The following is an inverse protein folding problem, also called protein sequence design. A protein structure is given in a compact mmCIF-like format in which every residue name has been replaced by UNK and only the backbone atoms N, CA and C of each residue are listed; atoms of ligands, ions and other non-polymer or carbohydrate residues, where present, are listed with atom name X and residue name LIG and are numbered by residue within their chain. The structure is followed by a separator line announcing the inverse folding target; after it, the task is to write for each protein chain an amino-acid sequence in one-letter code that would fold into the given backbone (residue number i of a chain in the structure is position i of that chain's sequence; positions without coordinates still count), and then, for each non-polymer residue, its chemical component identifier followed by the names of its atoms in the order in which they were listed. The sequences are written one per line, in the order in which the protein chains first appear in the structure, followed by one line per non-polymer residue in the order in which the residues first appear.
data_IF_317679100844
#
_entry.id   IF_317679100844
#
_cell.length_a   1.000
_cell.length_b   1.000
_cell.length_c   1.000
_cell.angle_alpha   90.00
_cell.angle_beta   90.00
_cell.angle_gamma   90.00
#
_symmetry.space_group_name_H-M   'P 1'
#
loop_
_entity.id
_entity.type
_entity.pdbx_description
1 polymer ?
#
# COMPACT_ATOMS: atom_id res chain seq x y z
N UNK A 1 58.27 14.73 7.63
CA UNK A 1 58.40 13.24 8.25
C UNK A 1 56.79 12.50 7.64
N UNK A 2 57.06 11.23 7.05
CA UNK A 2 55.75 10.64 6.71
C UNK A 2 55.09 10.00 8.24
N UNK A 3 53.92 9.69 8.12
CA UNK A 3 52.95 8.86 7.08
C UNK A 3 51.82 8.34 6.99
N UNK A 4 51.06 7.67 6.22
CA UNK A 4 49.71 7.38 5.28
C UNK A 4 49.48 6.61 6.13
N UNK A 5 47.92 6.06 5.75
CA UNK A 5 47.20 4.68 5.61
C UNK A 5 46.28 4.48 6.71
N UNK A 6 45.02 4.68 6.87
CA UNK A 6 43.99 3.30 6.68
C UNK A 6 42.95 3.35 7.43
N UNK A 7 41.56 3.11 6.49
CA UNK A 7 40.85 3.38 6.94
C UNK A 7 39.35 1.72 6.26
N UNK A 8 38.96 0.72 6.20
CA UNK A 8 37.68 0.86 7.11
C UNK A 8 37.53 -0.42 7.78
N UNK A 9 36.47 -0.68 8.83
CA UNK A 9 35.19 -1.34 9.11
C UNK A 9 35.55 -2.42 10.67
N UNK A 10 33.92 -2.15 11.04
CA UNK A 10 33.25 -3.12 11.61
C UNK A 10 32.42 -2.21 12.83
N UNK A 11 31.17 -3.12 11.54
CA UNK A 11 30.03 -2.91 12.15
C UNK A 11 29.25 -3.17 14.15
N UNK A 12 28.70 -2.58 14.36
CA UNK A 12 27.51 -2.47 15.19
C UNK A 12 26.14 -2.29 15.12
N UNK A 13 24.93 -2.39 14.19
CA UNK A 13 23.43 -2.56 14.32
C UNK A 13 23.16 -2.09 15.92
N UNK A 14 21.71 -1.56 15.91
CA UNK A 14 20.91 -1.43 16.53
C UNK A 14 19.58 -0.96 16.66
N UNK A 15 18.94 -1.75 15.54
CA UNK A 15 17.37 -1.03 15.90
C UNK A 15 16.69 -2.10 16.67
N UNK A 16 16.13 -1.71 16.74
CA UNK A 16 14.44 -2.22 17.51
C UNK A 16 13.91 -3.56 17.78
N UNK A 17 13.61 -4.20 18.64
CA UNK A 17 12.37 -4.59 18.93
C UNK A 17 12.18 -5.40 20.65
N UNK A 18 11.29 -4.73 21.22
CA UNK A 18 10.61 -5.93 22.35
C UNK A 18 9.23 -5.52 22.00
N UNK A 19 8.81 -7.10 21.38
CA UNK A 19 7.66 -7.43 21.54
C UNK A 19 7.25 -8.83 22.32
N UNK A 20 6.88 -8.80 23.36
CA UNK A 20 6.46 -9.84 24.49
C UNK A 20 5.59 -10.95 23.64
N UNK A 21 5.33 -11.70 23.11
CA UNK A 21 4.40 -13.31 23.81
C UNK A 21 2.84 -13.34 23.64
N UNK A 22 2.16 -14.02 23.14
CA UNK A 22 2.68 -15.81 23.27
C UNK A 22 1.80 -16.29 21.96
N UNK A 23 2.42 -17.68 21.18
CA UNK A 23 1.98 -18.47 20.38
C UNK A 23 1.20 -19.32 21.19
N UNK A 24 -0.13 -19.23 20.21
CA UNK A 24 -1.20 -20.66 20.49
C UNK A 24 -0.68 -21.09 19.02
N UNK A 25 -0.15 -22.07 18.82
CA UNK A 25 -0.34 -23.43 17.69
C UNK A 25 -1.15 -24.12 17.95
N UNK A 26 -2.38 -24.11 17.49
CA UNK A 26 -2.94 -25.56 17.05
C UNK A 26 -2.55 -26.04 16.64
N UNK A 27 -2.25 -27.39 16.74
CA UNK A 27 -1.37 -28.86 15.91
C UNK A 27 -2.92 -29.25 15.21
N UNK A 28 -3.22 -29.44 14.42
CA UNK A 28 -4.11 -30.40 13.56
C UNK A 28 -3.01 -31.30 12.43
N UNK A 29 -3.26 -32.53 13.21
CA UNK A 29 -2.44 -33.64 12.65
C UNK A 29 -3.60 -33.78 11.56
N UNK A 30 -2.95 -33.82 10.15
CA UNK A 30 -4.00 -34.54 9.32
C UNK A 30 -3.08 -35.13 8.44
N UNK A 31 -2.40 -36.52 8.52
CA UNK A 31 -1.49 -36.79 7.34
C UNK A 31 -2.35 -37.67 7.40
N UNK A 32 -2.84 -37.58 5.57
CA UNK A 32 -3.68 -39.23 5.01
C UNK A 32 -3.45 -38.79 3.63
N UNK A 33 -3.25 -39.26 2.85
CA UNK A 33 -3.80 -39.07 1.28
C UNK A 33 -2.85 -37.76 0.51
N UNK A 34 -1.56 -38.46 0.34
CA UNK A 34 -0.31 -37.57 -0.59
C UNK A 34 -0.34 -38.61 -1.72
N UNK A 35 -1.36 -38.24 -2.89
CA UNK A 35 -1.73 -38.88 -4.03
C UNK A 35 -0.51 -37.74 -4.63
N UNK A 36 0.30 -38.88 -4.97
CA UNK A 36 1.43 -38.06 -5.78
C UNK A 36 1.29 -37.94 -7.32
N UNK A 37 0.66 -36.40 -7.52
CA UNK A 37 0.61 -35.30 -8.06
C UNK A 37 2.11 -34.38 -8.33
N UNK A 38 2.96 -34.40 -9.13
CA UNK A 38 3.91 -33.26 -8.84
C UNK A 38 2.83 -31.85 -8.80
N UNK A 39 2.99 -31.17 -7.70
CA UNK A 39 2.48 -30.09 -7.04
C UNK A 39 3.69 -29.15 -8.22
N UNK A 40 3.01 -28.92 -9.75
CA UNK A 40 3.73 -28.18 -10.55
C UNK A 40 3.61 -26.80 -10.05
N UNK A 41 4.50 -25.96 -9.92
CA UNK A 41 5.02 -24.50 -9.62
C UNK A 41 3.73 -23.53 -10.63
N UNK A 42 3.74 -22.12 -9.99
CA UNK A 42 2.43 -21.50 -10.06
C UNK A 42 2.67 -21.39 -11.83
N UNK A 43 3.63 -21.40 -11.90
CA UNK A 43 4.56 -20.58 -13.48
C UNK A 43 4.28 -22.37 -14.60
N UNK A 44 4.53 -23.30 -13.79
CA UNK A 44 4.29 -24.17 -14.81
C UNK A 44 2.92 -24.42 -15.26
N UNK A 45 1.47 -24.18 -14.30
CA UNK A 45 0.60 -24.76 -14.26
C UNK A 45 0.08 -23.52 -15.48
N UNK A 46 0.53 -22.38 -15.77
CA UNK A 46 0.54 -21.08 -16.35
C UNK A 46 0.22 -21.93 -18.07
N UNK A 47 2.27 -22.08 -18.13
CA UNK A 47 2.50 -23.22 -18.91
C UNK A 47 1.80 -23.83 -19.69
N UNK A 48 1.10 -24.84 -18.69
CA UNK A 48 0.73 -26.14 -19.13
C UNK A 48 -1.30 -25.26 -19.60
N UNK A 49 -1.09 -24.47 -19.11
CA UNK A 49 -2.64 -24.45 -19.40
C UNK A 49 -2.85 -23.12 -20.55
N UNK A 50 -1.48 -22.72 -20.89
CA UNK A 50 -1.30 -21.52 -22.28
C UNK A 50 -1.06 -23.07 -23.18
N UNK A 51 -0.63 -23.88 -23.01
CA UNK A 51 -0.10 -25.00 -24.07
C UNK A 51 -1.62 -25.45 -24.09
N UNK A 52 -2.27 -25.82 -23.48
CA UNK A 52 -3.79 -26.24 -23.42
C UNK A 52 -4.26 -25.64 -24.36
N UNK A 53 -4.61 -24.48 -24.39
CA UNK A 53 -5.51 -23.56 -25.46
C UNK A 53 -4.96 -23.13 -26.55
N UNK A 54 -3.60 -23.64 -26.87
CA UNK A 54 -2.79 -23.71 -28.28
C UNK A 54 -3.35 -24.82 -28.73
N UNK A 55 -2.74 -25.97 -28.21
CA UNK A 55 -3.20 -26.51 -28.78
C UNK A 55 -4.04 -27.61 -29.29
N UNK A 56 -5.41 -27.14 -28.21
CA UNK A 56 -6.75 -28.08 -28.12
C UNK A 56 -7.61 -27.43 -29.67
N UNK A 57 -7.40 -26.40 -29.86
CA UNK A 57 -8.51 -25.69 -31.11
C UNK A 57 -7.67 -26.29 -32.27
N UNK A 58 -6.64 -27.14 -32.70
CA UNK A 58 -5.64 -27.31 -33.96
C UNK A 58 -5.72 -28.91 -33.99
N UNK A 59 -6.32 -29.41 -32.71
CA UNK A 59 -6.32 -31.14 -32.81
C UNK A 59 -7.01 -31.44 -34.04
N UNK A 60 -8.11 -31.05 -34.72
CA UNK A 60 -8.74 -31.56 -35.67
C UNK A 60 -7.88 -31.05 -37.17
N UNK A 61 -7.55 -30.27 -37.08
CA UNK A 61 -6.65 -29.97 -38.56
C UNK A 61 -5.31 -30.65 -38.40
N UNK A 62 -4.44 -30.60 -37.18
CA UNK A 62 -3.35 -32.26 -36.89
C UNK A 62 -4.10 -33.23 -37.89
N UNK A 63 -5.11 -33.60 -37.41
CA UNK A 63 -5.52 -35.06 -37.59
C UNK A 63 -5.76 -34.97 -39.35
N UNK A 64 -6.46 -33.85 -40.24
CA UNK A 64 -6.41 -33.94 -41.02
C UNK A 64 -4.96 -33.79 -42.18
N UNK A 65 -4.17 -33.18 -41.42
CA UNK A 65 -2.75 -33.00 -41.90
C UNK A 65 -1.87 -34.16 -42.21
N UNK A 66 -2.28 -34.83 -40.92
CA UNK A 66 -1.79 -36.32 -41.14
C UNK A 66 -2.61 -37.27 -41.72
N UNK A 67 -4.14 -36.87 -42.54
CA UNK A 67 -4.26 -37.60 -43.43
C UNK A 67 -4.02 -37.47 -44.50
N UNK A 68 -3.87 -36.00 -44.35
CA UNK A 68 -3.46 -35.43 -45.76
C UNK A 68 -2.11 -36.04 -46.48
N UNK A 69 -0.93 -36.08 -46.02
CA UNK A 69 0.42 -36.97 -45.64
C UNK A 69 -0.02 -37.80 -46.70
N UNK A 70 -0.97 -39.04 -45.88
CA UNK A 70 -0.81 -39.92 -46.20
C UNK A 70 -1.49 -40.51 -48.18
N UNK A 71 -2.43 -39.79 -47.97
CA UNK A 71 -3.37 -39.53 -49.21
C UNK A 71 -2.94 -38.66 -50.28
N UNK A 72 -2.77 -37.18 -50.12
CA UNK A 72 -1.79 -36.66 -51.27
C UNK A 72 -0.40 -35.50 -50.68
N UNK A 73 0.73 -36.42 -50.41
CA UNK A 73 1.63 -35.74 -50.32
C UNK A 73 2.25 -34.53 -51.11
N UNK A 74 1.90 -34.48 -52.11
CA UNK A 74 2.28 -33.05 -52.47
C UNK A 74 1.74 -31.69 -52.06
N UNK A 75 0.43 -31.91 -51.37
CA UNK A 75 -0.27 -30.32 -50.64
C UNK A 75 0.33 -30.32 -49.07
N UNK A 76 0.48 -31.98 -48.56
CA UNK A 76 0.51 -32.01 -47.57
C UNK A 76 1.65 -30.94 -46.62
N UNK A 77 2.51 -30.18 -47.31
CA UNK A 77 3.62 -29.62 -47.24
C UNK A 77 3.46 -28.39 -47.00
N UNK A 78 3.02 -27.88 -48.20
CA UNK A 78 2.37 -26.60 -48.15
C UNK A 78 1.23 -26.37 -46.92
N UNK A 79 0.17 -27.09 -46.92
CA UNK A 79 -1.03 -27.05 -45.43
C UNK A 79 -0.31 -26.87 -44.53
N UNK A 80 0.86 -27.84 -44.19
CA UNK A 80 1.51 -28.07 -42.99
C UNK A 80 2.00 -26.63 -42.39
N UNK A 81 3.10 -26.15 -43.59
CA UNK A 81 3.43 -24.96 -43.45
C UNK A 81 2.43 -23.74 -43.41
N UNK A 82 1.44 -23.63 -43.61
CA UNK A 82 0.10 -22.72 -43.81
C UNK A 82 0.00 -22.77 -41.86
N UNK A 83 -0.55 -24.19 -41.52
CA UNK A 83 -1.37 -24.39 -40.32
C UNK A 83 -0.09 -24.08 -39.62
N UNK A 84 0.84 -24.46 -39.15
CA UNK A 84 1.97 -23.89 -38.32
C UNK A 84 2.21 -22.31 -38.14
N UNK A 85 1.99 -22.14 -38.83
CA UNK A 85 2.20 -20.37 -39.27
C UNK A 85 1.57 -19.71 -38.59
N UNK A 86 -0.09 -20.13 -38.96
CA UNK A 86 -1.13 -19.54 -38.25
C UNK A 86 -1.16 -20.28 -36.53
N UNK A 87 -0.71 -21.18 -36.58
CA UNK A 87 -0.54 -21.66 -34.54
C UNK A 87 0.36 -20.34 -34.43
N UNK A 88 1.42 -20.45 -34.73
CA UNK A 88 2.49 -19.36 -34.02
C UNK A 88 2.00 -17.81 -33.79
N UNK A 89 0.59 -17.27 -34.65
CA UNK A 89 -0.06 -16.36 -34.90
C UNK A 89 -0.79 -16.34 -33.74
N UNK A 90 -1.70 -17.36 -33.31
CA UNK A 90 -2.26 -17.76 -32.72
C UNK A 90 -2.03 -18.13 -31.61
N UNK A 91 -0.72 -18.46 -30.61
CA UNK A 91 0.09 -18.51 -29.62
C UNK A 91 0.76 -17.00 -29.21
N UNK A 92 1.11 -16.29 -30.12
CA UNK A 92 1.04 -14.77 -29.82
C UNK A 92 -0.32 -13.80 -29.46
N UNK A 93 -1.05 -14.14 -29.76
CA UNK A 93 -2.13 -13.54 -29.87
C UNK A 93 -3.23 -13.76 -28.58
N UNK A 94 -2.94 -14.76 -28.18
CA UNK A 94 -3.23 -15.72 -27.45
C UNK A 94 -2.57 -15.58 -26.11
N UNK A 95 -1.01 -15.44 -25.96
CA UNK A 95 0.17 -14.63 -24.64
C UNK A 95 -0.55 -13.46 -24.84
N UNK A 96 -0.45 -12.54 -25.69
CA UNK A 96 -0.87 -10.89 -25.48
C UNK A 96 -2.03 -10.73 -24.71
N UNK A 97 -2.80 -11.83 -25.15
CA UNK A 97 -4.86 -11.40 -24.37
C UNK A 97 -4.48 -11.93 -22.73
N UNK A 98 -4.34 -12.94 -22.69
CA UNK A 98 -3.69 -13.31 -21.23
C UNK A 98 -3.04 -12.22 -20.50
N UNK A 99 -1.62 -11.97 -20.76
CA UNK A 99 -1.03 -10.68 -20.46
C UNK A 99 -2.31 -9.30 -20.07
N UNK A 100 -2.58 -9.23 -20.95
CA UNK A 100 -3.55 -8.08 -20.98
C UNK A 100 -4.79 -8.01 -20.25
N UNK A 101 -5.39 -9.31 -19.88
CA UNK A 101 -6.45 -9.80 -18.77
C UNK A 101 -5.56 -9.71 -17.34
N UNK A 102 -4.15 -10.15 -17.29
CA UNK A 102 -3.50 -9.62 -15.87
C UNK A 102 -3.35 -8.66 -15.77
N UNK A 103 -2.75 -8.00 -16.44
CA UNK A 103 -2.91 -6.35 -16.32
C UNK A 103 -4.02 -5.48 -15.91
N UNK A 104 -4.87 -6.07 -16.79
CA UNK A 104 -6.50 -5.50 -16.36
C UNK A 104 -6.96 -5.41 -15.24
N UNK A 105 -6.49 -6.40 -14.64
CA UNK A 105 -7.05 -7.22 -13.12
C UNK A 105 -6.22 -6.93 -11.99
N UNK A 106 -4.73 -6.24 -12.29
CA UNK A 106 -4.05 -5.81 -11.48
C UNK A 106 -3.85 -4.02 -11.22
N UNK A 107 -4.43 -3.91 -12.72
CA UNK A 107 -5.25 -2.40 -12.96
C UNK A 107 -6.16 -1.97 -11.87
N UNK A 108 -7.66 -2.75 -11.77
CA UNK A 108 -8.33 -2.98 -11.30
C UNK A 108 -8.60 -3.01 -9.81
N UNK A 109 -7.09 -3.64 -8.75
CA UNK A 109 -7.07 -3.76 -7.77
C UNK A 109 -5.88 -2.62 -7.67
N UNK A 110 -5.46 -1.93 -8.38
CA UNK A 110 -4.84 -0.93 -7.92
C UNK A 110 -5.31 0.35 -7.79
N UNK A 111 -6.52 0.33 -8.29
CA UNK A 111 -7.62 1.18 -8.78
C UNK A 111 -8.63 1.58 -7.15
N UNK A 112 -8.79 0.26 -7.15
CA UNK A 112 -9.33 0.30 -5.41
C UNK A 112 -8.19 0.45 -4.42
N UNK A 113 -7.40 0.21 -4.50
CA UNK A 113 -5.93 0.39 -3.53
C UNK A 113 -6.23 1.94 -3.47
N UNK A 114 -6.01 2.68 -4.64
CA UNK A 114 -6.19 4.27 -4.74
C UNK A 114 -7.11 5.17 -4.27
N UNK A 115 -8.80 4.31 -4.38
CA UNK A 115 -9.60 5.06 -3.35
C UNK A 115 -9.76 4.72 -2.19
N UNK A 116 -9.40 3.58 -1.69
CA UNK A 116 -9.55 3.95 -0.29
C UNK A 116 -8.11 3.91 0.33
N UNK A 117 -7.32 4.66 -0.24
CA UNK A 117 -6.08 5.20 -0.14
C UNK A 117 -6.13 6.78 0.09
N UNK A 118 -7.25 7.45 -0.66
CA UNK A 118 -8.13 9.07 -1.17
C UNK A 118 -8.95 8.87 0.27
N UNK A 119 -9.74 7.88 0.57
CA UNK A 119 -10.46 8.05 1.64
C UNK A 119 -9.83 8.20 2.87
N UNK A 120 -8.98 7.32 3.13
CA UNK A 120 -8.21 7.59 3.97
C UNK A 120 -7.23 9.09 4.13
N UNK A 121 -6.84 9.56 3.53
CA UNK A 121 -6.08 10.50 3.38
C UNK A 121 -7.23 12.13 3.83
N UNK A 122 -8.25 11.91 3.29
CA UNK A 122 -9.27 13.13 3.55
C UNK A 122 -9.81 12.76 4.61
N UNK A 123 -9.69 11.36 5.30
CA UNK A 123 -10.14 11.13 6.63
C UNK A 123 -9.22 12.05 7.77
N UNK A 124 -7.97 11.64 7.37
CA UNK A 124 -6.67 12.12 7.70
C UNK A 124 -6.81 13.96 8.18
N UNK A 125 -7.09 14.67 7.01
CA UNK A 125 -6.84 15.53 6.74
C UNK A 125 -8.14 16.94 7.62
N UNK A 126 -9.54 15.97 7.66
CA UNK A 126 -10.70 16.19 8.12
C UNK A 126 -10.31 16.51 9.78
N UNK A 127 -9.60 15.31 10.45
CA UNK A 127 -8.88 15.60 11.69
C UNK A 127 -8.13 16.12 12.17
N UNK A 128 -6.76 16.56 11.30
CA UNK A 128 -6.00 17.53 11.27
C UNK A 128 -6.70 18.91 11.47
N UNK A 129 -7.61 19.12 10.50
CA UNK A 129 -8.12 20.72 10.21
C UNK A 129 -9.30 20.75 11.75
N UNK A 130 -9.57 19.65 11.89
CA UNK A 130 -10.58 19.52 13.62
C UNK A 130 -9.32 20.26 14.68
N UNK A 131 -8.42 19.56 14.74
CA UNK A 131 -7.41 20.25 15.50
C UNK A 131 -6.44 21.51 15.39
N UNK A 132 -6.86 22.03 13.99
CA UNK A 132 -5.59 23.27 13.92
C UNK A 132 -7.06 24.49 14.45
N UNK A 133 -8.71 23.82 13.90
CA UNK A 133 -9.70 24.54 14.74
C UNK A 133 -9.47 24.88 16.15
N UNK A 134 -9.50 24.00 17.08
CA UNK A 134 -9.10 23.90 18.24
C UNK A 134 -8.36 24.30 19.08
N UNK A 135 -7.09 24.20 17.91
CA UNK A 135 -6.00 24.72 18.47
C UNK A 135 -5.96 26.59 18.73
N UNK A 136 -6.44 26.81 17.62
CA UNK A 136 -6.84 28.58 17.23
C UNK A 136 -7.96 29.06 18.49
N UNK A 137 -9.06 28.07 18.21
CA UNK A 137 -9.90 28.41 19.67
C UNK A 137 -9.70 28.74 21.00
N UNK A 138 -8.55 27.97 21.32
CA UNK A 138 -7.59 27.97 22.30
C UNK A 138 -6.67 29.09 22.68
N UNK A 139 -6.24 29.31 21.55
CA UNK A 139 -5.24 30.16 21.23
C UNK A 139 -6.13 31.82 21.47
N UNK A 140 -6.80 31.97 20.90
CA UNK A 140 -7.65 33.28 21.29
C UNK A 140 -8.46 33.14 22.18
N UNK A 141 -8.95 32.36 23.26
CA UNK A 141 -9.34 32.23 24.58
C UNK A 141 -8.08 31.83 25.51
N UNK A 142 -7.40 32.26 25.29
CA UNK A 142 -5.73 32.66 25.83
C UNK A 142 -5.68 34.06 26.22
N UNK A 143 -5.86 34.63 24.97
CA UNK A 143 -5.57 35.94 24.45
C UNK A 143 -6.48 36.73 24.91
N UNK A 144 -7.56 36.22 24.78
CA UNK A 144 -8.93 37.24 25.78
C UNK A 144 -8.77 36.85 27.53
N UNK A 145 -8.36 35.90 28.05
CA UNK A 145 -8.89 35.59 29.19
C UNK A 145 -7.35 36.51 29.93
N UNK A 146 -6.10 36.94 29.28
CA UNK A 146 -5.08 37.80 29.25
C UNK A 146 -5.16 38.84 30.50
N UNK A 147 -6.38 39.85 29.65
CA UNK A 147 -6.31 41.33 29.94
C UNK A 147 -7.32 41.10 31.25
N UNK A 148 -8.47 40.36 31.89
CA UNK A 148 -9.10 39.81 32.99
C UNK A 148 -8.03 39.45 34.17
N UNK A 149 -7.36 38.50 33.70
CA UNK A 149 -6.42 37.80 34.59
C UNK A 149 -5.39 38.67 35.12
N UNK A 150 -4.70 39.76 33.65
CA UNK A 150 -3.53 40.77 34.72
C UNK A 150 -4.62 42.04 35.23
N UNK A 151 -5.73 42.01 35.25
CA UNK A 151 -6.47 42.92 36.12
C UNK A 151 -6.37 42.56 37.53
N UNK A 152 -7.27 41.18 37.82
CA UNK A 152 -7.30 40.40 39.04
C UNK A 152 -5.82 40.08 40.10
N UNK A 153 -4.72 40.07 39.48
CA UNK A 153 -3.45 40.30 39.52
C UNK A 153 -3.42 41.55 40.19
N UNK A 154 -3.50 42.66 39.48
CA UNK A 154 -2.83 43.80 40.04
C UNK A 154 -3.87 44.53 41.35
N UNK A 155 -5.14 44.08 41.21
CA UNK A 155 -6.01 43.84 42.41
C UNK A 155 -5.80 43.50 43.30
N UNK A 156 -5.39 42.35 43.39
CA UNK A 156 -4.59 41.19 44.00
C UNK A 156 -2.93 42.53 45.15
N UNK A 157 -2.43 42.65 43.91
CA UNK A 157 -0.91 42.85 44.99
C UNK A 157 -1.47 44.64 45.12
N UNK A 158 -2.26 45.68 44.97
CA UNK A 158 -2.71 46.77 45.46
C UNK A 158 -4.10 46.40 45.98
N UNK A 159 -4.20 46.08 47.29
CA UNK A 159 -5.56 45.57 47.58
C UNK A 159 -6.34 47.23 48.47
N UNK A 160 -5.93 48.07 48.55
CA UNK A 160 -6.40 49.48 48.91
C UNK A 160 -6.67 50.22 47.79
N UNK A 161 -6.47 49.89 46.48
CA UNK A 161 -6.85 50.97 45.33
C UNK A 161 -8.68 50.97 45.13
N UNK A 162 -9.59 50.01 45.53
CA UNK A 162 -10.74 50.25 46.18
C UNK A 162 -10.95 50.67 47.37
N UNK A 163 -11.77 51.70 47.29
CA UNK A 163 -12.54 52.76 48.45
C UNK A 163 -11.34 53.50 49.09
N UNK A 164 -10.90 55.04 48.51
CA UNK A 164 -11.62 55.86 49.44
C UNK A 164 -12.06 57.31 48.69
N UNK A 165 -13.01 57.26 48.67
CA UNK A 165 -13.68 58.68 48.08
C UNK A 165 -13.82 59.32 49.05
N UNK A 166 -13.17 60.91 48.93
CA UNK A 166 -13.25 61.65 49.32
C UNK A 166 -12.83 61.57 51.27
N UNK A 167 -11.06 61.82 51.55
CA UNK A 167 -11.01 62.38 52.55
C UNK A 167 -9.96 64.09 52.17
N UNK A 168 -11.13 65.12 51.97
CA UNK A 168 -10.41 66.36 51.64
C UNK A 168 -10.68 67.13 52.34
N UNK A 169 -9.94 67.38 53.69
CA UNK A 169 -9.58 68.72 54.16
C UNK A 169 -10.19 69.05 55.57
N UNK A 170 -9.49 69.72 56.20
CA UNK A 170 -10.06 70.14 57.51
C UNK A 170 -9.24 69.92 58.95
N UNK A 171 -8.23 69.72 59.50
CA UNK A 171 -8.02 70.04 61.01
C UNK A 171 -7.05 71.03 60.85
N UNK A 172 -7.06 72.18 60.75
CA UNK A 172 -5.97 73.34 61.58
C UNK A 172 -6.91 73.38 63.31
N UNK A 173 -5.78 73.50 64.00
CA UNK A 173 -5.91 74.74 64.96
C UNK A 173 -4.61 74.22 66.10
N UNK A 174 -4.48 75.49 65.89
CA UNK A 174 -2.97 76.14 67.22
C UNK A 174 -2.26 75.20 67.52
#
# INVERSE_FOLDING_TARGET
MDASNSSPDQEREGEQQLSALPIVCEKDNSQEASDHTPMLSPSQQEAETRHTLVTEPFQPILKVLADLERDDPKFAFPAARLVGLYRRLWESCLSKHIDGQKLEQSNQILKEASTHLSKTRDGLQLRHDKQLSRLRFFEQALESSRGPLIRVLDDWDHPCRLNLPGFLDNAREE
#
